data_IF_354904352067
#
_entry.id   IF_354904352067
#
_cell.length_a   1.000
_cell.length_b   1.000
_cell.length_c   1.000
_cell.angle_alpha   90.00
_cell.angle_beta   90.00
_cell.angle_gamma   90.00
#
_symmetry.space_group_name_H-M   'P 1'
#
loop_
_entity.id
_entity.type
_entity.pdbx_description
1 polymer ?
#
# COMPACT_ATOMS: atom_id res chain seq x y z
N UNK A 1 18.11 -3.56 21.41
CA UNK A 1 18.34 -4.28 20.63
C UNK A 1 17.31 -3.96 19.13
N UNK A 2 17.18 -2.89 18.40
CA UNK A 2 16.23 -2.96 17.59
C UNK A 2 15.60 -4.28 16.64
N UNK A 3 13.98 -4.55 16.79
CA UNK A 3 13.90 -6.51 16.69
C UNK A 3 13.95 -6.21 14.76
N UNK A 4 13.97 -5.61 13.77
CA UNK A 4 14.41 -5.93 12.68
C UNK A 4 16.26 -6.18 12.44
N UNK A 5 16.74 -5.23 13.37
CA UNK A 5 18.56 -5.84 13.48
C UNK A 5 18.38 -7.31 14.19
N UNK A 6 17.59 -7.20 15.05
CA UNK A 6 17.75 -8.94 15.55
C UNK A 6 17.57 -9.91 14.48
N UNK A 7 16.42 -9.96 13.71
CA UNK A 7 15.83 -10.68 13.00
C UNK A 7 17.27 -10.71 12.12
N UNK A 8 18.08 -9.73 11.38
CA UNK A 8 18.60 -9.80 10.54
C UNK A 8 20.55 -10.49 10.67
N UNK A 9 20.51 -10.12 12.20
CA UNK A 9 21.28 -10.69 12.96
C UNK A 9 21.73 -11.89 12.79
N UNK A 10 20.32 -12.66 13.73
CA UNK A 10 20.09 -14.21 13.51
C UNK A 10 20.37 -14.51 11.65
N UNK A 11 20.05 -14.48 10.69
CA UNK A 11 20.21 -14.79 9.30
C UNK A 11 21.58 -14.76 8.99
N UNK A 12 22.41 -13.70 9.48
CA UNK A 12 23.60 -13.42 8.98
C UNK A 12 24.87 -14.56 10.08
N UNK A 13 24.21 -15.22 11.34
CA UNK A 13 24.70 -15.67 12.37
C UNK A 13 24.61 -17.12 11.72
N UNK A 14 23.96 -17.42 10.52
CA UNK A 14 23.91 -19.30 10.22
C UNK A 14 22.42 -19.31 9.91
N UNK A 15 21.02 -18.44 10.38
CA UNK A 15 19.65 -18.89 10.08
C UNK A 15 19.45 -18.84 8.74
N UNK A 16 20.02 -18.60 7.78
CA UNK A 16 20.27 -19.04 6.39
C UNK A 16 20.65 -20.22 5.74
N UNK A 17 22.16 -20.79 6.61
CA UNK A 17 22.06 -21.94 6.71
C UNK A 17 21.19 -23.30 6.80
N UNK A 18 20.81 -22.78 7.67
CA UNK A 18 19.81 -23.95 8.72
C UNK A 18 18.74 -23.55 7.87
N UNK A 19 18.05 -22.08 7.09
CA UNK A 19 17.12 -22.76 6.38
C UNK A 19 17.53 -23.13 5.22
N UNK A 20 18.12 -23.03 4.45
CA UNK A 20 18.26 -23.58 3.35
C UNK A 20 18.28 -25.11 3.25
N UNK A 21 19.03 -25.37 4.36
CA UNK A 21 19.11 -26.93 4.85
C UNK A 21 17.72 -27.66 4.76
N UNK A 22 16.93 -27.26 5.73
CA UNK A 22 14.99 -27.46 5.95
C UNK A 22 14.87 -27.39 4.77
N UNK A 23 14.12 -26.52 4.03
CA UNK A 23 13.90 -26.54 2.59
C UNK A 23 14.05 -27.41 1.89
N UNK A 24 15.41 -27.78 1.59
CA UNK A 24 16.42 -28.65 0.62
C UNK A 24 15.85 -30.16 1.10
N UNK A 25 15.63 -30.28 2.75
CA UNK A 25 15.16 -31.67 3.11
C UNK A 25 14.06 -31.75 3.35
N UNK A 26 12.94 -30.47 3.16
CA UNK A 26 11.63 -30.79 3.86
C UNK A 26 11.24 -30.82 5.36
N UNK A 27 12.49 -30.63 5.64
CA UNK A 27 12.56 -30.83 7.69
C UNK A 27 13.04 -30.11 8.55
N UNK A 28 12.34 -29.02 8.87
CA UNK A 28 11.81 -27.19 9.16
C UNK A 28 12.42 -27.46 10.98
N UNK A 29 11.85 -28.48 11.53
CA UNK A 29 12.26 -29.06 13.52
C UNK A 29 11.44 -27.97 13.63
N UNK A 30 12.22 -26.81 14.54
CA UNK A 30 11.72 -25.78 15.28
C UNK A 30 11.67 -24.27 14.52
N UNK A 31 12.46 -24.22 13.45
CA UNK A 31 12.66 -23.33 12.55
C UNK A 31 11.26 -22.03 12.15
N UNK A 32 10.39 -22.99 11.96
CA UNK A 32 9.00 -21.90 12.01
C UNK A 32 8.33 -21.56 12.84
N UNK A 33 8.81 -21.98 14.35
CA UNK A 33 8.77 -21.66 15.51
C UNK A 33 9.88 -19.86 15.73
N UNK A 34 11.12 -20.07 15.20
CA UNK A 34 11.63 -19.04 15.75
C UNK A 34 12.07 -17.75 14.69
N UNK A 35 11.31 -18.40 13.23
CA UNK A 35 11.28 -17.41 11.96
C UNK A 35 9.69 -16.07 12.84
N UNK A 36 8.68 -17.14 13.39
CA UNK A 36 7.60 -16.59 13.76
C UNK A 36 7.83 -15.71 14.86
N UNK A 37 8.37 -16.18 15.78
CA UNK A 37 9.07 -15.42 17.21
C UNK A 37 10.13 -14.32 16.74
N UNK A 38 11.03 -14.00 15.71
CA UNK A 38 11.45 -13.21 15.27
C UNK A 38 10.29 -11.91 14.43
N UNK A 39 9.82 -12.38 13.10
CA UNK A 39 8.86 -11.62 13.22
C UNK A 39 7.73 -10.96 13.43
N UNK A 40 6.98 -11.55 15.01
CA UNK A 40 6.50 -11.12 15.92
C UNK A 40 6.58 -10.13 16.56
N UNK A 41 8.63 -10.30 17.02
CA UNK A 41 8.93 -9.16 17.74
C UNK A 41 9.30 -8.07 16.89
N UNK A 42 9.11 -7.83 15.41
CA UNK A 42 9.27 -6.95 14.50
C UNK A 42 8.04 -6.20 14.97
N UNK A 43 6.42 -6.74 14.48
CA UNK A 43 5.67 -6.95 14.58
C UNK A 43 4.19 -7.53 14.61
N UNK A 44 3.58 -8.01 16.10
CA UNK A 44 2.52 -9.35 16.24
C UNK A 44 1.56 -9.50 15.60
N UNK A 45 1.20 -8.61 14.31
CA UNK A 45 0.19 -9.03 13.12
C UNK A 45 1.04 -9.07 11.58
N UNK A 46 2.38 -9.00 11.71
CA UNK A 46 3.21 -9.43 10.10
C UNK A 46 3.02 -11.10 9.84
N UNK A 47 3.11 -11.51 9.01
CA UNK A 47 2.74 -12.61 8.81
C UNK A 47 4.06 -12.81 7.88
N UNK A 48 4.64 -14.15 7.58
CA UNK A 48 5.14 -14.85 6.79
C UNK A 48 5.61 -15.92 5.89
N UNK A 49 6.31 -16.00 5.15
CA UNK A 49 6.31 -17.59 4.17
C UNK A 49 7.52 -17.89 3.25
N UNK A 50 7.52 -18.80 3.13
CA UNK A 50 8.50 -19.82 2.15
C UNK A 50 7.88 -19.71 0.68
N UNK A 51 8.77 -19.55 -0.19
CA UNK A 51 8.52 -19.68 -1.28
C UNK A 51 9.39 -20.25 -2.31
N UNK A 52 9.14 -20.42 -3.77
CA UNK A 52 10.37 -20.58 -4.44
C UNK A 52 10.65 -19.09 -5.19
N UNK A 53 11.70 -18.52 -5.32
CA UNK A 53 12.53 -17.03 -5.53
C UNK A 53 12.05 -17.21 -7.29
N UNK A 54 11.97 -15.50 -7.48
CA UNK A 54 11.71 -15.54 -9.13
C UNK A 54 12.91 -15.51 -9.31
N UNK A 55 14.10 -14.60 -8.58
CA UNK A 55 15.59 -14.47 -9.40
C UNK A 55 16.60 -15.34 -8.46
N UNK A 56 16.37 -16.25 -7.28
CA UNK A 56 16.88 -17.21 -6.18
C UNK A 56 16.08 -17.90 -6.35
N UNK A 57 16.89 -19.10 -5.75
CA UNK A 57 16.13 -20.31 -5.46
C UNK A 57 15.17 -20.09 -4.23
N UNK A 58 15.08 -19.62 -3.22
CA UNK A 58 14.12 -19.35 -2.51
C UNK A 58 13.94 -17.99 -2.01
N UNK A 59 12.83 -17.63 -1.58
CA UNK A 59 12.10 -15.96 -1.16
C UNK A 59 11.37 -16.32 0.40
N UNK A 60 11.88 -15.16 0.98
CA UNK A 60 11.22 -15.34 2.25
C UNK A 60 10.59 -14.15 2.41
N UNK A 61 9.35 -14.15 2.27
CA UNK A 61 8.66 -12.84 2.26
C UNK A 61 8.20 -12.62 4.08
N UNK A 62 8.09 -11.37 4.12
CA UNK A 62 7.66 -10.92 5.90
C UNK A 62 6.33 -9.84 5.07
N UNK A 63 4.87 -10.04 5.22
CA UNK A 63 3.74 -9.29 5.00
C UNK A 63 2.93 -8.45 6.01
N UNK A 64 2.61 -7.54 5.68
CA UNK A 64 1.41 -7.29 6.17
C UNK A 64 -0.21 -7.62 6.11
N UNK A 65 -0.10 -8.54 4.98
CA UNK A 65 -1.62 -9.63 4.41
C UNK A 65 -2.08 -8.13 4.24
N UNK A 66 -1.62 -7.49 3.54
CA UNK A 66 -3.28 -6.42 2.85
C UNK A 66 -3.43 -5.34 4.06
N UNK A 67 -3.28 -5.52 5.32
CA UNK A 67 -2.78 -4.54 5.93
C UNK A 67 -1.98 -3.04 5.68
N UNK A 68 -2.21 -2.01 5.55
CA UNK A 68 -1.80 -0.62 5.33
C UNK A 68 -0.64 -0.21 6.18
N UNK A 69 -1.41 -0.48 7.44
CA UNK A 69 -0.19 -0.06 8.46
C UNK A 69 0.92 -1.11 8.40
N UNK A 70 0.93 -2.20 8.27
CA UNK A 70 2.12 -3.07 8.27
C UNK A 70 3.01 -2.59 7.02
N UNK A 71 2.70 -2.04 6.35
CA UNK A 71 3.37 -2.23 5.24
C UNK A 71 4.22 -1.41 5.09
N UNK A 72 4.50 -0.20 5.72
CA UNK A 72 6.23 0.34 6.01
C UNK A 72 6.65 -0.58 6.95
N UNK A 73 6.42 -0.89 7.72
CA UNK A 73 7.09 -1.74 9.08
C UNK A 73 8.06 -3.09 8.47
N UNK A 74 7.15 -3.98 7.23
CA UNK A 74 7.39 -4.83 6.40
C UNK A 74 8.70 -4.46 5.45
N UNK A 75 8.34 -3.43 4.69
CA UNK A 75 9.33 -2.28 3.84
C UNK A 75 10.30 -2.13 4.69
N UNK A 76 10.84 -1.61 5.94
CA UNK A 76 11.73 -1.12 6.76
C UNK A 76 12.57 -2.64 7.16
N UNK A 77 11.89 -3.53 7.56
CA UNK A 77 12.27 -4.85 7.49
C UNK A 77 13.48 -5.46 6.29
N UNK A 78 12.45 -5.37 5.04
CA UNK A 78 13.11 -5.31 3.86
C UNK A 78 14.32 -4.28 3.46
N UNK A 79 13.92 -3.27 3.81
CA UNK A 79 15.10 -2.19 3.53
C UNK A 79 16.31 -2.82 4.26
N UNK A 80 16.31 -3.54 5.32
CA UNK A 80 17.50 -3.94 6.64
C UNK A 80 17.67 -5.38 6.21
N UNK A 81 17.28 -6.03 5.38
CA UNK A 81 17.82 -7.28 4.47
C UNK A 81 19.11 -7.14 4.33
N UNK A 82 19.59 -8.62 3.99
CA UNK A 82 21.56 -8.46 3.62
C UNK A 82 21.21 -8.33 2.04
N UNK A 83 22.00 -8.20 0.82
CA UNK A 83 21.96 -7.83 -0.36
C UNK A 83 21.18 -10.01 -0.66
N UNK A 84 20.69 -9.79 -1.45
CA UNK A 84 20.15 -10.70 -2.57
C UNK A 84 21.50 -11.73 -3.08
N UNK A 85 21.29 -13.20 -2.77
CA UNK A 85 22.01 -14.22 -3.25
C UNK A 85 21.17 -14.82 -4.79
N UNK A 86 22.35 -15.50 -4.98
CA UNK A 86 21.37 -16.77 -6.14
C UNK A 86 20.21 -17.75 -5.38
N UNK A 87 20.94 -17.91 -3.84
CA UNK A 87 20.14 -18.31 -2.94
C UNK A 87 18.81 -18.13 -2.45
N UNK A 88 18.90 -16.79 -1.69
CA UNK A 88 17.63 -16.13 -1.26
C UNK A 88 17.38 -15.01 -1.70
N UNK A 89 16.10 -14.28 -2.22
CA UNK A 89 15.62 -13.18 -2.38
C UNK A 89 14.28 -13.20 -1.08
N UNK A 90 14.13 -11.70 -0.93
CA UNK A 90 13.11 -11.24 -0.11
C UNK A 90 12.14 -9.84 -0.45
N UNK A 91 10.87 -10.32 -0.12
CA UNK A 91 9.63 -9.56 -0.22
C UNK A 91 9.11 -9.02 1.14
N UNK A 92 8.64 -7.86 0.88
CA UNK A 92 7.53 -7.15 1.80
C UNK A 92 6.36 -7.10 1.65
N UNK A 93 5.94 -8.23 0.71
CA UNK A 93 4.28 -8.31 0.21
C UNK A 93 4.47 -9.69 -0.49
N UNK A 94 3.75 -10.16 -0.64
CA UNK A 94 3.17 -11.59 -1.18
C UNK A 94 3.30 -10.97 -2.65
N UNK A 95 4.21 -12.18 -3.77
CA UNK A 95 4.38 -12.24 -4.40
C UNK A 95 2.96 -13.05 -5.37
N UNK A 96 2.86 -12.44 -6.99
CA UNK A 96 1.63 -13.34 -7.46
C UNK A 96 2.38 -14.84 -7.59
N UNK A 97 1.57 -16.17 -7.53
CA UNK A 97 2.02 -17.66 -7.88
C UNK A 97 2.09 -17.62 -8.86
N UNK A 98 2.81 -17.75 -9.70
CA UNK A 98 2.91 -18.50 -11.47
C UNK A 98 1.69 -19.42 -11.75
N UNK A 99 1.96 -20.29 -9.93
CA UNK A 99 1.18 -21.82 -10.49
C UNK A 99 -0.16 -21.95 -9.50
N UNK A 100 -0.79 -20.35 -9.07
CA UNK A 100 -2.07 -20.16 -8.47
C UNK A 100 -3.44 -21.22 -8.91
N UNK A 101 -3.52 -21.64 -10.50
CA UNK A 101 -4.38 -22.59 -10.68
C UNK A 101 -4.29 -23.32 -9.66
N UNK A 102 -2.97 -24.17 -9.87
CA UNK A 102 -2.78 -26.15 -9.39
C UNK A 102 -2.94 -25.69 -7.57
N UNK A 103 -2.67 -24.72 -7.07
CA UNK A 103 -3.21 -24.40 -5.83
C UNK A 103 -4.64 -25.08 -5.27
N UNK A 104 -4.77 -25.17 -3.81
CA UNK A 104 -5.68 -25.75 -3.01
C UNK A 104 -5.84 -24.94 -2.42
N UNK A 105 -6.61 -24.60 -1.74
CA UNK A 105 -7.02 -23.33 -0.54
C UNK A 105 -7.46 -24.44 0.42
N UNK A 106 -6.93 -25.12 1.93
CA UNK A 106 -7.84 -25.65 3.10
C UNK A 106 -8.28 -24.64 3.81
N UNK A 107 -9.89 -24.50 3.80
CA UNK A 107 -10.32 -24.15 4.94
C UNK A 107 -11.74 -25.08 5.82
N UNK A 108 -11.34 -24.81 6.99
CA UNK A 108 -12.19 -25.35 7.94
C UNK A 108 -12.34 -27.09 7.38
N UNK A 109 -11.53 -27.73 6.54
CA UNK A 109 -11.29 -29.34 6.60
C UNK A 109 -11.36 -29.40 5.39
N UNK A 110 -12.49 -28.18 4.62
CA UNK A 110 -12.37 -28.48 3.22
C UNK A 110 -11.68 -27.95 2.16
N UNK A 111 -11.20 -28.44 1.19
CA UNK A 111 -9.82 -28.34 0.00
C UNK A 111 -11.06 -27.82 -1.13
N UNK A 112 -10.14 -26.31 -1.40
CA UNK A 112 -10.93 -25.04 -2.18
C UNK A 112 -10.14 -25.03 -3.32
N UNK A 113 -10.02 -25.69 -4.58
CA UNK A 113 -9.05 -25.98 -6.20
C UNK A 113 -9.55 -24.64 -6.93
N UNK A 114 -8.31 -24.13 -6.42
CA UNK A 114 -8.66 -22.62 -7.18
C UNK A 114 -8.24 -22.68 -8.82
N UNK A 115 -8.31 -23.57 -9.48
CA UNK A 115 -8.40 -23.58 -10.88
C UNK A 115 -10.19 -23.68 -10.89
N UNK A 116 -10.93 -24.26 -10.20
CA UNK A 116 -12.19 -23.81 -10.30
C UNK A 116 -12.70 -22.63 -10.14
N UNK A 117 -11.96 -21.46 -9.51
CA UNK A 117 -12.86 -20.34 -9.23
C UNK A 117 -13.21 -19.77 -10.72
N UNK A 118 -14.40 -18.80 -10.36
CA UNK A 118 -14.60 -17.91 -11.17
C UNK A 118 -14.76 -16.33 -11.36
N UNK A 119 -14.52 -15.06 -11.61
CA UNK A 119 -15.09 -13.90 -11.23
C UNK A 119 -15.64 -13.17 -12.62
N UNK A 120 -16.18 -12.12 -11.95
CA UNK A 120 -17.49 -11.50 -12.67
C UNK A 120 -16.21 -10.25 -12.17
N UNK A 121 -15.75 -8.80 -13.78
CA UNK A 121 -14.68 -8.03 -13.47
C UNK A 121 -15.58 -7.14 -13.77
N UNK A 122 -15.37 -5.77 -12.91
CA UNK A 122 -16.09 -4.63 -13.59
C UNK A 122 -15.17 -3.86 -13.12
N UNK A 123 -14.55 -3.07 -14.71
CA UNK A 123 -13.53 -1.75 -14.54
C UNK A 123 -14.25 -0.64 -14.60
N UNK A 124 -13.85 0.06 -13.59
CA UNK A 124 -14.11 1.27 -12.81
C UNK A 124 -13.10 2.23 -13.06
N UNK A 125 -12.98 2.62 -13.83
CA UNK A 125 -11.72 4.29 -13.73
C UNK A 125 -10.39 3.19 -14.09
N UNK A 126 -9.48 3.52 -13.14
CA UNK A 126 -8.53 3.30 -13.45
C UNK A 126 -8.00 1.73 -12.07
N UNK A 127 -9.84 1.18 -12.33
CA UNK A 127 -9.53 -0.42 -11.24
C UNK A 127 -10.13 -0.97 -11.72
N UNK A 128 -10.07 -2.29 -10.87
CA UNK A 128 -11.85 -3.29 -11.10
C UNK A 128 -11.78 -4.01 -10.15
N UNK A 129 -13.35 -3.99 -10.31
CA UNK A 129 -13.81 -4.61 -9.81
C UNK A 129 -13.99 -6.09 -9.21
N UNK A 130 -14.05 -6.79 -8.24
CA UNK A 130 -14.07 -7.79 -8.58
C UNK A 130 -15.05 -8.96 -7.52
N UNK A 131 -15.86 -9.65 -8.54
CA UNK A 131 -16.93 -10.84 -7.73
C UNK A 131 -15.91 -11.90 -7.79
N UNK A 132 -15.76 -12.82 -7.14
CA UNK A 132 -15.17 -14.08 -7.08
C UNK A 132 -15.91 -14.83 -6.32
N UNK A 133 -16.10 -16.22 -7.39
CA UNK A 133 -16.94 -17.28 -7.05
C UNK A 133 -16.62 -18.34 -7.25
N UNK A 134 -16.52 -19.48 -6.37
CA UNK A 134 -16.65 -20.55 -6.58
C UNK A 134 -17.43 -21.85 -6.65
N UNK A 135 -17.38 -23.17 -6.90
CA UNK A 135 -18.88 -23.55 -6.93
C UNK A 135 -18.42 -24.73 -5.61
N UNK A 136 -18.04 -24.57 -4.49
CA UNK A 136 -18.16 -24.79 -3.28
C UNK A 136 -18.98 -23.76 -2.54
N UNK A 137 -19.01 -22.53 -3.38
CA UNK A 137 -19.18 -21.72 -2.42
C UNK A 137 -20.69 -21.18 -1.59
N UNK A 138 -21.62 -22.38 -2.18
CA UNK A 138 -22.81 -22.26 -1.39
C UNK A 138 -23.08 -23.09 -0.22
N UNK A 139 -22.04 -24.01 0.53
CA UNK A 139 -21.56 -24.87 1.15
C UNK A 139 -20.71 -23.90 2.39
N UNK A 140 -20.20 -22.86 2.17
CA UNK A 140 -19.35 -22.13 2.73
C UNK A 140 -19.82 -21.04 3.12
N UNK A 141 -19.37 -20.51 5.11
CA UNK A 141 -20.42 -19.42 5.40
C UNK A 141 -19.52 -17.72 4.40
N UNK A 142 -19.93 -17.08 4.96
CA UNK A 142 -19.61 -15.68 4.16
C UNK A 142 -18.18 -15.29 4.22
N UNK A 143 -17.96 -15.58 5.76
CA UNK A 143 -16.54 -15.23 6.05
C UNK A 143 -15.85 -15.97 5.40
N UNK A 144 -15.79 -17.08 5.52
CA UNK A 144 -14.65 -18.28 4.76
C UNK A 144 -14.53 -18.02 3.28
N UNK A 145 -15.54 -17.85 2.55
CA UNK A 145 -15.99 -16.86 1.16
C UNK A 145 -15.15 -15.61 0.77
N UNK A 146 -15.10 -14.70 1.82
CA UNK A 146 -14.36 -13.63 2.00
C UNK A 146 -12.81 -13.98 2.14
N UNK A 147 -12.63 -14.63 2.52
CA UNK A 147 -11.13 -15.32 3.02
C UNK A 147 -10.52 -16.65 1.57
N UNK A 148 -11.68 -16.76 0.95
CA UNK A 148 -11.22 -17.64 -0.11
C UNK A 148 -11.09 -16.00 -1.45
N UNK A 149 -11.67 -15.59 -1.02
CA UNK A 149 -11.67 -14.19 -2.18
C UNK A 149 -10.29 -13.61 -2.24
N UNK A 150 -9.57 -13.37 -0.63
CA UNK A 150 -9.15 -12.41 -0.28
C UNK A 150 -7.78 -13.33 -0.52
N UNK A 151 -7.20 -14.55 -0.34
CA UNK A 151 -6.02 -15.36 -0.26
C UNK A 151 -6.30 -15.66 -2.04
N UNK A 152 -6.87 -15.77 -2.81
CA UNK A 152 -7.09 -16.10 -4.00
C UNK A 152 -6.40 -14.67 -4.79
N UNK A 153 -6.84 -13.33 -4.52
CA UNK A 153 -6.41 -12.29 -5.35
C UNK A 153 -5.23 -12.40 -5.07
N UNK A 154 -4.53 -12.05 -3.95
CA UNK A 154 -3.47 -12.23 -3.49
C UNK A 154 -2.44 -12.91 -4.04
N UNK A 155 -2.50 -14.30 -3.68
CA UNK A 155 -1.92 -15.52 -4.71
C UNK A 155 -1.97 -15.16 -6.46
N UNK A 156 -3.29 -14.24 -7.18
CA UNK A 156 -2.94 -14.45 -8.11
C UNK A 156 -2.62 -13.05 -8.70
N UNK A 157 -2.54 -11.75 -8.01
CA UNK A 157 -1.88 -10.58 -8.49
C UNK A 157 -0.78 -10.29 -7.90
N UNK A 158 -0.59 -10.85 -6.55
CA UNK A 158 0.41 -10.31 -5.38
C UNK A 158 -0.04 -8.88 -4.64
N UNK A 159 0.03 -9.00 -3.46
CA UNK A 159 -0.69 -7.79 -2.40
C UNK A 159 -0.82 -6.36 -3.02
N UNK A 160 0.50 -6.15 -3.60
CA UNK A 160 0.77 -4.84 -4.12
C UNK A 160 0.09 -4.58 -5.16
N UNK A 161 -0.26 -5.57 -6.59
CA UNK A 161 -1.30 -5.12 -7.17
C UNK A 161 -2.64 -5.52 -7.29
N UNK A 162 -3.01 -6.24 -5.78
CA UNK A 162 -4.63 -6.13 -5.60
C UNK A 162 -4.41 -4.72 -5.00
N UNK A 163 -3.68 -4.31 -4.14
CA UNK A 163 -4.11 -2.97 -3.61
C UNK A 163 -4.12 -1.51 -4.93
N UNK A 164 -3.11 -1.86 -6.00
CA UNK A 164 -2.78 -0.92 -6.58
C UNK A 164 -4.22 -0.75 -7.60
N UNK A 165 -5.00 -2.10 -8.20
CA UNK A 165 -5.83 -2.34 -9.21
C UNK A 165 -7.11 -2.90 -8.96
N UNK A 166 -7.44 -3.76 -7.64
CA UNK A 166 -8.33 -4.03 -7.06
C UNK A 166 -9.31 -3.07 -6.21
N UNK A 167 -10.49 -2.59 -6.61
CA UNK A 167 -11.68 -1.91 -5.97
C UNK A 167 -12.12 -3.10 -5.45
N UNK A 168 -13.34 -2.45 -5.25
CA UNK A 168 -14.31 -3.65 -4.39
C UNK A 168 -14.58 -4.55 -4.90
N UNK A 169 -13.96 -5.62 -3.72
CA UNK A 169 -14.16 -7.17 -3.48
C UNK A 169 -15.56 -8.16 -3.46
N UNK A 170 -16.42 -8.79 -4.19
CA UNK A 170 -17.51 -9.34 -3.61
C UNK A 170 -17.23 -11.03 -3.71
N UNK A 171 -17.83 -11.60 -2.54
CA UNK A 171 -17.19 -13.12 -2.60
C UNK A 171 -19.04 -14.00 -2.48
N UNK A 172 -19.64 -13.70 -3.35
CA UNK A 172 -21.05 -13.82 -3.72
C UNK A 172 -21.31 -15.81 -3.56
N UNK A 173 -22.40 -16.26 -3.11
CA UNK A 173 -22.71 -17.52 -2.90
C UNK A 173 -23.39 -18.45 -4.18
N UNK A 174 -24.04 -17.69 -5.05
CA UNK A 174 -24.48 -17.88 -6.00
C UNK A 174 -23.46 -17.36 -7.15
N UNK A 175 -23.19 -17.95 -8.71
CA UNK A 175 -22.41 -17.49 -9.91
C UNK A 175 -22.88 -16.67 -10.54
N UNK A 176 -22.36 -15.27 -9.98
CA UNK A 176 -22.58 -14.58 -11.27
C UNK A 176 -23.16 -14.82 -12.66
N UNK A 177 -23.85 -13.99 -13.62
CA UNK A 177 -24.15 -14.43 -14.66
C UNK A 177 -22.81 -14.63 -15.72
N UNK A 178 -22.33 -13.20 -15.93
CA UNK A 178 -21.16 -13.12 -16.65
C UNK A 178 -19.78 -13.47 -16.24
N UNK A 179 -19.52 -14.58 -15.65
CA UNK A 179 -18.01 -14.99 -14.59
C UNK A 179 -17.38 -15.31 -15.83
N UNK A 180 -16.28 -15.07 -15.63
CA UNK A 180 -14.98 -15.78 -16.75
C UNK A 180 -14.01 -16.42 -16.12
N UNK A 181 -12.72 -17.05 -15.97
CA UNK A 181 -11.90 -17.95 -15.92
C UNK A 181 -11.32 -16.94 -14.80
N UNK A 182 -10.88 -17.53 -13.71
CA UNK A 182 -9.50 -16.74 -12.53
C UNK A 182 -8.48 -15.46 -13.66
N UNK A 183 -7.46 -16.57 -14.74
CA UNK A 183 -6.55 -15.83 -15.60
C UNK A 183 -6.69 -14.53 -15.98
N UNK A 184 -7.97 -14.52 -16.53
CA UNK A 184 -9.00 -12.97 -16.83
C UNK A 184 -8.78 -11.87 -16.07
N UNK A 185 -8.39 -12.33 -15.03
CA UNK A 185 -8.41 -11.33 -14.01
C UNK A 185 -6.46 -10.37 -14.58
N UNK A 186 -5.61 -11.43 -14.46
CA UNK A 186 -4.43 -11.17 -14.56
C UNK A 186 -4.34 -10.34 -15.79
N UNK A 187 -4.99 -10.41 -17.08
CA UNK A 187 -4.86 -10.01 -18.46
C UNK A 187 -5.91 -8.36 -17.46
N UNK A 188 -7.07 -8.14 -17.20
CA UNK A 188 -7.95 -7.14 -17.18
C UNK A 188 -6.47 -6.38 -16.39
N UNK A 189 -5.97 -6.75 -14.98
CA UNK A 189 -5.22 -6.08 -14.58
C UNK A 189 -3.62 -5.62 -14.96
N UNK A 190 -2.88 -5.81 -16.37
CA UNK A 190 -1.88 -5.82 -17.06
C UNK A 190 -2.52 -4.60 -18.23
N UNK A 191 -3.78 -4.79 -18.66
CA UNK A 191 -4.48 -4.23 -19.32
C UNK A 191 -4.36 -2.56 -18.76
N UNK A 192 -4.97 -2.56 -17.62
CA UNK A 192 -5.17 -1.37 -16.53
C UNK A 192 -3.23 -0.93 -16.40
N UNK A 193 -2.64 -1.56 -16.06
CA UNK A 193 -1.16 -1.09 -16.09
C UNK A 193 -0.34 -1.03 -17.18
N UNK A 194 -0.81 -0.87 -18.17
CA UNK A 194 -0.29 -0.46 -19.67
C UNK A 194 -0.80 0.63 -19.88
N UNK A 195 -1.60 1.02 -19.34
CA UNK A 195 -2.32 2.94 -19.83
C UNK A 195 -1.32 3.63 -19.23
N UNK A 196 -0.76 4.62 -20.04
CA UNK A 196 -0.04 5.96 -19.44
C UNK A 196 -0.39 6.57 -18.60
N UNK A 197 0.36 6.42 -17.61
CA UNK A 197 0.46 6.87 -15.94
C UNK A 197 1.55 8.15 -16.21
N UNK A 198 0.89 9.86 -16.68
CA UNK A 198 1.92 10.69 -16.25
C UNK A 198 1.65 11.27 -15.18
N UNK A 199 1.18 10.77 -13.88
CA UNK A 199 1.36 11.83 -13.26
C UNK A 199 0.46 13.06 -13.30
N UNK A 200 -0.98 13.55 -12.80
CA UNK A 200 -1.28 14.77 -13.11
C UNK A 200 -1.98 15.06 -12.01
N UNK A 201 -1.98 16.60 -11.90
CA UNK A 201 -2.67 17.96 -11.05
C UNK A 201 -3.91 17.72 -11.52
N UNK A 202 -5.07 16.83 -10.54
CA UNK A 202 -6.29 17.81 -10.74
C UNK A 202 -6.91 18.76 -9.94
N UNK A 203 -7.81 19.54 -10.77
CA UNK A 203 -8.42 20.74 -9.91
C UNK A 203 -9.93 20.08 -9.44
N UNK A 204 -10.09 19.82 -8.28
CA UNK A 204 -11.15 19.81 -7.96
C UNK A 204 -12.18 21.18 -7.30
N UNK A 205 -13.66 21.26 -7.66
CA UNK A 205 -14.15 22.19 -7.13
C UNK A 205 -15.64 21.73 -6.00
N UNK A 206 -15.80 22.54 -5.00
CA UNK A 206 -17.14 21.96 -4.20
C UNK A 206 -17.63 22.66 -3.34
N UNK A 207 -18.66 22.71 -2.34
CA UNK A 207 -18.93 23.48 -1.55
C UNK A 207 -18.41 23.04 -0.22
N UNK A 208 -18.16 23.35 0.72
CA UNK A 208 -17.14 22.84 1.75
C UNK A 208 -18.98 22.90 3.06
N UNK A 209 -18.49 22.29 4.12
CA UNK A 209 -19.32 21.81 5.06
C UNK A 209 -20.44 23.40 5.16
N UNK A 210 -19.93 24.37 5.67
CA UNK A 210 -20.20 25.99 5.73
C UNK A 210 -21.51 26.47 4.29
N UNK A 211 -20.89 25.98 3.52
CA UNK A 211 -21.34 26.46 2.24
C UNK A 211 -20.55 27.04 1.37
N UNK A 212 -19.34 27.58 1.86
CA UNK A 212 -17.64 28.15 1.44
C UNK A 212 -17.46 27.49 0.24
N UNK A 213 -17.00 28.04 -0.24
CA UNK A 213 -15.82 27.13 -2.05
C UNK A 213 -14.66 26.72 -1.40
N UNK A 214 -14.44 25.37 -2.07
CA UNK A 214 -13.19 24.85 -1.77
C UNK A 214 -12.55 24.52 -3.02
N UNK A 215 -11.88 24.88 -3.27
CA UNK A 215 -10.35 24.27 -4.39
C UNK A 215 -9.64 23.44 -3.93
N UNK A 216 -9.32 22.03 -4.40
CA UNK A 216 -8.20 21.38 -3.92
C UNK A 216 -7.56 21.27 -5.60
N UNK A 217 -6.51 21.23 -5.25
CA UNK A 217 -5.48 20.45 -6.20
C UNK A 217 -4.79 19.23 -5.37
N UNK A 218 -4.84 18.31 -6.72
CA UNK A 218 -4.37 16.91 -6.03
C UNK A 218 -3.65 16.39 -6.86
N UNK A 219 -2.78 15.06 -6.67
CA UNK A 219 -2.14 14.89 -7.87
C UNK A 219 -2.62 12.91 -7.95
N UNK A 220 -2.78 12.75 -9.05
CA UNK A 220 -3.70 11.54 -9.91
C UNK A 220 -2.38 10.61 -10.31
N UNK A 221 -2.62 9.85 -10.27
CA UNK A 221 -3.31 9.00 -9.20
C UNK A 221 -3.05 9.13 -7.78
N UNK A 222 -3.76 8.89 -6.92
CA UNK A 222 -3.01 9.20 -5.69
C UNK A 222 -3.31 7.08 -4.97
N UNK A 223 -1.97 6.63 -5.03
CA UNK A 223 -1.38 5.30 -4.54
C UNK A 223 -0.67 5.60 -3.72
N UNK A 224 -0.83 5.14 -2.46
CA UNK A 224 0.04 4.95 -1.11
C UNK A 224 0.98 3.89 -1.42
N UNK A 225 0.29 2.60 -2.18
CA UNK A 225 0.77 1.76 -2.27
C UNK A 225 2.52 1.70 -3.25
N UNK A 226 2.27 2.88 -4.46
CA UNK A 226 3.32 2.76 -4.96
C UNK A 226 5.08 4.24 -4.09
N UNK A 227 4.43 4.21 -2.82
CA UNK A 227 5.19 4.97 -2.15
C UNK A 227 4.96 4.41 -0.24
N UNK A 228 5.24 2.73 -0.16
CA UNK A 228 4.75 2.40 0.76
C UNK A 228 5.62 2.90 2.32
N UNK A 229 6.59 3.72 2.40
CA UNK A 229 7.04 4.52 2.77
C UNK A 229 6.69 5.81 3.12
N UNK A 230 5.97 6.61 2.41
CA UNK A 230 5.40 7.59 3.00
C UNK A 230 4.11 7.44 3.33
N UNK A 231 4.22 7.37 5.17
CA UNK A 231 3.52 7.20 5.91
C UNK A 231 3.18 8.09 7.06
N UNK A 232 4.08 9.17 6.95
CA UNK A 232 3.88 10.36 7.87
C UNK A 232 2.96 11.78 7.18
N UNK A 233 1.99 11.37 7.32
CA UNK A 233 0.80 12.73 6.98
C UNK A 233 1.46 14.07 7.86
N UNK A 234 1.63 15.11 7.02
CA UNK A 234 1.83 16.85 7.27
C UNK A 234 0.96 17.30 6.83
N UNK A 235 0.05 18.67 7.74
CA UNK A 235 -0.46 19.55 7.81
C UNK A 235 -0.29 20.93 7.62
N UNK A 236 0.26 21.72 6.57
CA UNK A 236 0.71 23.15 6.77
C UNK A 236 -0.18 24.35 6.96
N UNK A 237 -0.76 25.21 7.25
CA UNK A 237 -1.87 25.27 7.43
C UNK A 237 -1.06 26.76 7.08
N UNK A 238 -1.57 27.54 5.60
CA UNK A 238 -0.96 28.87 5.44
C UNK A 238 -2.47 29.47 5.15
N UNK A 239 -2.26 31.04 6.24
CA UNK A 239 -3.41 31.80 5.93
C UNK A 239 -3.03 32.67 4.35
N UNK A 240 -4.14 32.91 3.79
CA UNK A 240 -3.85 33.90 2.48
C UNK A 240 -4.20 35.10 2.65
N UNK A 241 -2.92 36.14 2.52
CA UNK A 241 -3.00 37.03 2.62
C UNK A 241 -3.86 38.05 1.66
N UNK A 242 -4.13 37.92 0.61
CA UNK A 242 -4.91 39.00 -0.28
C UNK A 242 -5.85 37.61 -0.74
N UNK A 243 -7.72 37.61 0.10
CA UNK A 243 -8.75 36.66 0.04
C UNK A 243 -9.84 37.60 -0.80
N UNK A 244 -10.49 37.19 -1.65
CA UNK A 244 -11.25 37.60 -2.47
C UNK A 244 -12.68 37.65 -1.55
N UNK A 245 -13.82 37.78 -1.51
CA UNK A 245 -15.39 37.51 -1.19
C UNK A 245 -15.58 36.23 -1.06
N UNK A 246 -15.19 35.41 -1.92
CA UNK A 246 -15.98 34.43 -2.47
C UNK A 246 -14.90 33.05 -1.23
N UNK A 247 -13.86 34.09 -0.62
CA UNK A 247 -12.81 32.83 0.46
C UNK A 247 -12.02 32.47 -0.51
N UNK A 248 -11.58 32.81 -1.89
CA UNK A 248 -10.18 32.45 -2.45
C UNK A 248 -9.03 33.35 -2.70
N UNK A 249 -7.81 32.91 -2.89
CA UNK A 249 -6.82 33.98 -3.11
C UNK A 249 -7.30 35.01 -4.29
N UNK A 250 -7.19 36.14 -4.45
CA UNK A 250 -6.61 36.81 -5.23
C UNK A 250 -5.95 36.62 -6.21
N UNK A 251 -5.02 37.58 -7.13
CA UNK A 251 -4.09 37.53 -8.24
C UNK A 251 -2.43 37.33 -7.33
N UNK A 252 -2.48 38.13 -6.00
CA UNK A 252 -1.26 38.14 -5.06
C UNK A 252 -1.13 36.82 -4.41
N UNK A 253 -2.70 36.98 -3.66
CA UNK A 253 -2.75 35.76 -3.12
C UNK A 253 -1.78 34.73 -3.28
N UNK A 254 -2.44 34.22 -4.51
CA UNK A 254 -2.46 32.97 -5.55
C UNK A 254 -0.77 32.75 -6.16
N UNK A 255 -0.21 33.98 -6.37
CA UNK A 255 1.71 34.14 -6.53
C UNK A 255 1.96 33.82 -5.17
N UNK A 256 1.23 34.37 -4.22
CA UNK A 256 2.45 33.88 -3.00
C UNK A 256 2.18 32.88 -2.46
N UNK A 257 1.19 32.21 -2.83
CA UNK A 257 0.68 30.83 -2.20
C UNK A 257 2.04 29.59 -2.93
N UNK A 258 1.76 30.25 -4.56
CA UNK A 258 3.08 29.28 -5.47
C UNK A 258 4.35 29.06 -4.87
N UNK A 259 5.00 30.72 -5.02
CA UNK A 259 5.85 30.76 -4.41
C UNK A 259 6.52 30.16 -3.16
N UNK A 260 5.47 30.20 -2.05
CA UNK A 260 5.45 29.08 -0.83
C UNK A 260 5.67 28.06 -0.89
N UNK A 261 4.56 27.11 -1.80
CA UNK A 261 4.60 25.71 -2.36
C UNK A 261 5.77 25.52 -2.84
N UNK A 262 6.60 26.17 -4.05
CA UNK A 262 8.05 26.23 -4.57
C UNK A 262 9.18 26.05 -3.41
N UNK A 263 9.33 26.85 -2.05
CA UNK A 263 10.29 26.70 -1.42
C UNK A 263 10.02 25.52 -1.00
N UNK A 264 8.61 25.12 -0.51
CA UNK A 264 8.70 24.82 0.12
C UNK A 264 9.06 22.62 -0.09
N UNK A 265 8.40 22.77 -1.46
CA UNK A 265 8.93 21.43 -2.29
C UNK A 265 10.88 21.39 -2.37
N UNK A 266 11.03 22.33 -2.64
CA UNK A 266 12.88 22.91 -2.76
C UNK A 266 13.39 22.32 -1.58
N UNK A 267 12.77 22.99 -0.16
CA UNK A 267 13.52 22.90 1.09
C UNK A 267 13.39 21.08 1.34
N UNK A 268 11.67 20.64 1.37
CA UNK A 268 11.77 19.27 1.30
C UNK A 268 12.82 17.78 0.87
N UNK A 269 12.92 18.39 -0.62
CA UNK A 269 13.69 17.77 -1.85
C UNK A 269 12.75 16.20 -2.35
N UNK A 270 13.80 14.94 -1.96
CA UNK A 270 13.09 13.99 -2.28
C UNK A 270 12.98 13.24 -1.03
N UNK A 271 12.41 14.20 0.35
CA UNK A 271 11.92 13.47 1.67
C UNK A 271 11.06 13.47 1.41
N UNK A 272 10.17 14.25 0.82
CA UNK A 272 8.58 14.25 1.34
C UNK A 272 7.97 14.99 0.09
N UNK A 273 7.01 14.62 -0.20
CA UNK A 273 5.86 14.77 -1.28
C UNK A 273 4.86 15.57 -1.27
N UNK A 274 4.66 16.17 -1.95
CA UNK A 274 3.26 17.39 -1.69
C UNK A 274 1.99 16.81 -2.53
N UNK A 275 1.72 15.91 -1.95
CA UNK A 275 0.59 15.47 -2.70
C UNK A 275 -0.87 16.06 -2.93
N UNK A 276 -1.34 17.25 -2.24
CA UNK A 276 -2.85 18.00 -2.25
C UNK A 276 -2.49 19.24 -1.89
N UNK A 277 -3.54 19.97 -2.08
CA UNK A 277 -3.32 21.24 -1.74
C UNK A 277 -5.18 21.89 -1.53
N UNK A 278 -5.26 22.03 -0.54
CA UNK A 278 -6.68 22.47 -0.38
C UNK A 278 -6.45 24.58 -0.28
N UNK A 279 -7.90 24.84 -0.54
CA UNK A 279 -8.15 26.25 -0.07
C UNK A 279 -10.05 26.63 0.50
N UNK A 280 -10.17 27.13 1.33
CA UNK A 280 -11.18 27.27 2.07
C UNK A 280 -11.00 28.50 3.16
N UNK A 281 -12.07 29.64 2.85
CA UNK A 281 -12.06 30.30 3.73
C UNK A 281 -10.82 31.13 4.04
N UNK A 282 -10.20 31.54 3.06
CA UNK A 282 -8.66 32.23 3.21
C UNK A 282 -7.88 31.55 4.11
N UNK A 283 -7.81 30.13 3.96
CA UNK A 283 -6.42 29.38 4.26
C UNK A 283 -6.51 28.15 2.78
N UNK A 284 -5.21 28.28 3.02
CA UNK A 284 -4.82 26.85 2.08
C UNK A 284 -3.90 25.75 3.58
N UNK A 285 -4.51 24.49 3.26
CA UNK A 285 -3.53 23.54 3.66
C UNK A 285 -3.16 22.74 2.79
N UNK A 286 -1.73 22.43 2.99
CA UNK A 286 -0.60 21.40 2.34
C UNK A 286 -0.54 20.25 2.58
N UNK A 287 -0.66 19.27 2.30
CA UNK A 287 -0.46 17.96 2.49
C UNK A 287 0.90 17.34 1.96
N UNK A 288 1.29 17.08 2.48
CA UNK A 288 2.72 16.04 2.38
C UNK A 288 2.54 14.96 3.15
N UNK A 289 3.73 13.80 2.59
CA UNK A 289 3.93 12.43 2.71
C UNK A 289 5.09 12.14 3.22
N UNK A 290 5.64 11.40 4.19
CA UNK A 290 7.37 11.43 4.19
C UNK A 290 7.47 9.95 4.60
N UNK A 291 8.88 9.87 5.07
CA UNK A 291 9.14 8.43 5.64
C UNK A 291 8.58 9.01 7.37
N UNK A 292 8.27 8.47 8.21
CA UNK A 292 8.04 8.43 9.39
C UNK A 292 9.35 7.99 10.55
N UNK A 293 9.87 7.33 9.65
CA UNK A 293 11.36 6.73 10.40
C UNK A 293 12.23 7.72 10.33
N UNK A 294 12.26 8.76 8.65
CA UNK A 294 13.47 9.53 8.77
C UNK A 294 13.26 10.91 9.86
N UNK A 295 13.54 11.08 11.05
CA UNK A 295 13.41 11.80 11.23
C UNK A 295 13.93 13.43 10.97
N UNK A 296 14.85 13.26 9.75
CA UNK A 296 15.05 14.60 9.32
C UNK A 296 14.06 15.12 8.20
N UNK A 297 13.77 14.13 7.62
CA UNK A 297 12.14 14.98 6.99
C UNK A 297 11.10 15.26 7.65
N UNK A 298 11.34 14.68 8.49
CA UNK A 298 9.82 14.93 9.30
C UNK A 298 10.24 16.39 10.59
N UNK A 299 11.58 16.65 10.40
CA UNK A 299 12.02 18.20 10.98
C UNK A 299 11.67 19.26 10.27
N UNK A 300 12.29 18.77 8.68
CA UNK A 300 12.67 19.75 8.02
C UNK A 300 11.09 20.37 7.38
N UNK A 301 10.20 19.43 7.61
CA UNK A 301 8.71 20.32 7.24
C UNK A 301 8.56 21.14 8.30
N UNK A 302 8.61 20.68 9.71
CA UNK A 302 8.41 21.23 10.98
C UNK A 302 9.13 22.75 11.59
N UNK A 303 9.84 22.52 10.71
CA UNK A 303 11.36 23.73 10.95
C UNK A 303 10.77 25.24 10.00
N UNK A 304 10.53 24.29 8.42
CA UNK A 304 10.23 25.11 7.39
C UNK A 304 9.06 26.21 7.81
N UNK A 305 7.84 25.53 8.43
CA UNK A 305 6.48 25.73 8.83
C UNK A 305 6.97 27.03 10.16
N UNK A 306 7.58 26.73 10.96
CA UNK A 306 8.26 27.20 12.53
C UNK A 306 8.73 28.77 11.93
N UNK A 307 9.83 28.31 11.23
CA UNK A 307 10.23 29.61 10.23
C UNK A 307 9.39 30.88 9.77
N UNK A 308 8.53 30.29 9.36
CA UNK A 308 7.21 31.29 8.45
C UNK A 308 6.20 31.42 9.66
N UNK A 309 6.42 31.47 10.57
CA UNK A 309 5.15 31.58 11.70
C UNK A 309 4.06 30.42 11.81
N UNK A 310 4.43 29.56 10.78
CA UNK A 310 2.96 28.82 10.16
C UNK A 310 2.70 27.56 11.06
N UNK A 311 1.41 26.97 10.91
CA UNK A 311 1.11 25.73 12.28
C UNK A 311 1.67 24.60 10.92
N UNK A 312 1.86 23.13 11.95
CA UNK A 312 2.16 22.25 11.37
C UNK A 312 1.17 21.04 12.12
N UNK A 313 0.19 20.33 11.88
CA UNK A 313 0.33 18.80 12.39
C UNK A 313 0.61 17.70 11.55
N UNK A 314 1.00 16.77 12.27
CA UNK A 314 2.30 15.49 12.08
C UNK A 314 1.37 14.28 12.44
N UNK A 315 0.99 13.36 12.02
CA UNK A 315 0.26 12.12 12.21
C UNK A 315 0.35 11.15 11.19
N UNK A 316 0.66 9.31 11.76
CA UNK A 316 1.08 8.43 10.86
C UNK A 316 -0.22 8.66 10.38
N UNK A 317 0.03 8.28 8.60
CA UNK A 317 -1.60 7.70 8.03
C UNK A 317 -0.92 6.95 6.51
N UNK A 318 -0.35 6.24 6.93
CA UNK A 318 0.03 4.53 5.75
C UNK A 318 -0.61 4.21 5.00
N UNK A 319 -2.02 4.55 4.72
CA UNK A 319 -2.83 4.22 3.83
C UNK A 319 -3.56 5.70 3.16
N UNK A 320 -3.10 6.56 3.21
CA UNK A 320 -3.34 8.17 2.90
C UNK A 320 -4.62 8.31 3.17
N UNK A 321 -5.30 7.28 4.14
CA UNK A 321 -6.56 7.73 4.54
C UNK A 321 -7.16 9.54 4.00
N UNK A 322 -6.25 10.21 4.66
CA UNK A 322 -6.53 11.67 4.50
C UNK A 322 -6.68 12.44 2.42
N UNK A 323 -6.23 11.79 2.29
CA UNK A 323 -6.43 12.15 0.78
C UNK A 323 -7.51 11.44 0.45
N UNK A 324 -8.15 10.09 0.64
CA UNK A 324 -9.12 9.56 0.20
C UNK A 324 -10.48 10.43 -0.17
N UNK A 325 -10.45 11.66 0.46
CA UNK A 325 -11.74 12.50 0.44
C UNK A 325 -11.28 13.59 -1.07
N UNK A 326 -9.97 13.09 -1.40
CA UNK A 326 -9.76 13.37 -2.97
C UNK A 326 -10.10 12.72 -4.23
N UNK A 327 -9.68 11.00 -4.23
CA UNK A 327 -10.17 10.60 -4.87
C UNK A 327 -11.43 10.21 -5.50
#
# INVERSE_FOLDING_TARGET
MHPVTAFWQWWAAGGEQELTAAVTAGEYGRLPDRISALVAAVHPELEWELGPGARAQHALCVTGAGVAELRPVAERWLRAAPAETPTWEFHAARRPDPDVLDRTLGLGGRSVPLGDVRVALDVTGDRVDVALWHPAAAGLREQERAQVAFLTLDWTLGEDDVERWVGAVAAPAEQPADTVPLTSLRAAVAELAARPDEGSWALLEGPGPDGTRVLVSVQRPLRWIDRPLLDLHSEVVVPVGDVRSDGLPGPAGLERLRALEDDLTAAVGGRAELLAHETRGGVRVLHLYSDGEDQNATDLVARWAAERGLRVDQRPDPAWRDLRAFS
#
